data_IF_017193358000
#
_entry.id   IF_017193358000
#
_cell.length_a   1.000
_cell.length_b   1.000
_cell.length_c   1.000
_cell.angle_alpha   90.00
_cell.angle_beta   90.00
_cell.angle_gamma   90.00
#
_symmetry.space_group_name_H-M   'P 1'
#
loop_
_entity.id
_entity.type
_entity.pdbx_description
1 polymer ?
#
# COMPACT_ATOMS: atom_id res chain seq x y z
N UNK A 1 -13.07 -16.21 2.15
CA UNK A 1 -11.63 -16.14 3.19
C UNK A 1 -11.91 -14.94 3.76
N UNK A 2 -11.20 -14.95 5.03
CA UNK A 2 -11.44 -13.83 5.63
C UNK A 2 -10.29 -13.32 6.19
N UNK A 3 -9.65 -12.10 6.78
CA UNK A 3 -8.34 -12.07 6.97
C UNK A 3 -7.92 -10.10 7.48
N UNK A 4 -7.01 -9.50 7.36
CA UNK A 4 -6.64 -8.45 7.77
C UNK A 4 -5.71 -8.22 6.47
N UNK A 5 -5.87 -6.93 5.46
CA UNK A 5 -4.66 -6.75 4.79
C UNK A 5 -4.33 -5.06 5.53
N UNK A 6 -3.22 -4.96 4.70
CA UNK A 6 -2.86 -3.19 4.67
C UNK A 6 -2.42 -3.14 3.88
N UNK A 7 -2.41 -1.69 3.17
CA UNK A 7 -2.12 -1.00 2.11
C UNK A 7 -1.23 -0.29 2.67
N UNK A 8 0.40 -0.53 2.16
CA UNK A 8 1.45 0.56 2.73
C UNK A 8 2.19 0.42 2.06
N UNK A 9 3.41 1.47 1.54
CA UNK A 9 4.11 1.84 0.32
C UNK A 9 5.38 1.30 0.87
N UNK A 10 5.46 0.09 2.12
CA UNK A 10 6.65 -0.20 2.49
C UNK A 10 7.62 -1.55 1.71
N UNK A 11 8.90 -1.60 0.97
CA UNK A 11 9.69 -2.26 0.58
C UNK A 11 9.23 -2.64 -0.78
N UNK A 12 10.34 -2.28 -1.49
CA UNK A 12 9.95 -2.12 -2.74
C UNK A 12 9.86 -3.55 -3.43
N UNK A 13 9.25 -4.07 -4.27
CA UNK A 13 9.15 -4.76 -5.51
C UNK A 13 8.15 -5.82 -4.88
N UNK A 14 6.88 -5.01 -4.36
CA UNK A 14 4.99 -5.60 -3.73
C UNK A 14 4.09 -4.66 -4.46
N UNK A 15 3.06 -4.81 -4.48
CA UNK A 15 2.12 -4.27 -5.20
C UNK A 15 1.59 -3.54 -4.16
N UNK A 16 2.02 -3.02 -2.59
CA UNK A 16 1.64 -2.30 -1.20
C UNK A 16 0.92 -3.14 -1.02
N UNK A 17 0.43 -4.04 -0.77
CA UNK A 17 -0.62 -5.08 0.13
C UNK A 17 -0.25 -6.42 0.55
N UNK A 18 -0.28 -5.85 2.20
CA UNK A 18 -0.03 -6.68 2.90
C UNK A 18 -1.19 -7.41 4.17
N UNK A 19 -0.93 -8.69 3.99
CA UNK A 19 -1.72 -9.52 4.93
C UNK A 19 -0.65 -9.53 5.93
N UNK A 20 -2.09 -9.24 7.25
CA UNK A 20 -1.75 -9.28 8.87
C UNK A 20 -2.09 -10.69 9.64
N UNK A 21 -1.07 -11.84 9.87
CA UNK A 21 -1.23 -13.01 9.82
C UNK A 21 -1.50 -12.64 12.09
N UNK A 22 -2.28 -13.86 12.12
CA UNK A 22 -2.77 -13.82 13.91
C UNK A 22 -2.10 -12.89 14.96
N UNK A 23 -0.45 -13.01 14.60
CA UNK A 23 0.42 -12.70 15.52
C UNK A 23 0.90 -11.48 15.13
N UNK A 24 0.23 -10.65 14.33
CA UNK A 24 0.24 -9.38 13.72
C UNK A 24 1.25 -9.22 12.37
N UNK A 25 1.77 -10.29 12.04
CA UNK A 25 3.21 -9.91 11.45
C UNK A 25 3.10 -9.28 10.01
N UNK A 26 3.35 -8.87 9.29
CA UNK A 26 3.47 -8.41 7.59
C UNK A 26 3.86 -9.39 7.17
N UNK A 27 2.85 -10.07 5.83
CA UNK A 27 3.29 -10.37 4.74
C UNK A 27 2.87 -10.06 3.32
N UNK A 28 4.14 -9.66 2.75
CA UNK A 28 3.64 -9.54 1.57
C UNK A 28 2.57 -10.25 0.96
N UNK A 29 1.59 -9.87 0.25
CA UNK A 29 0.31 -10.68 -0.75
C UNK A 29 0.38 -10.22 -1.88
N UNK A 30 0.02 -11.14 -3.13
CA UNK A 30 -0.11 -10.47 -4.22
C UNK A 30 -1.40 -10.16 -4.46
N UNK A 31 -2.33 -9.56 -5.29
CA UNK A 31 -3.64 -9.28 -5.61
C UNK A 31 -4.45 -10.69 -6.05
N UNK A 32 -4.22 -11.17 -7.03
CA UNK A 32 -4.58 -12.53 -7.15
C UNK A 32 -4.90 -13.41 -5.85
N UNK A 33 -3.53 -13.90 -4.80
CA UNK A 33 -3.77 -14.11 -3.65
C UNK A 33 -4.69 -14.41 -2.66
N UNK A 34 -5.18 -13.08 -2.51
CA UNK A 34 -6.70 -12.78 -1.86
C UNK A 34 -7.80 -12.64 -2.69
N UNK A 35 -7.75 -12.65 -4.00
CA UNK A 35 -8.71 -12.81 -4.67
C UNK A 35 -9.58 -11.23 -5.27
N UNK A 36 -8.75 -10.89 -5.57
CA UNK A 36 -8.97 -9.18 -5.92
C UNK A 36 -8.66 -9.54 -7.55
N UNK A 37 -9.56 -8.21 -8.45
CA UNK A 37 -9.73 -8.49 -9.52
C UNK A 37 -8.65 -7.74 -10.00
N UNK A 38 -8.06 -8.23 -11.57
CA UNK A 38 -7.42 -7.64 -11.94
C UNK A 38 -7.13 -6.11 -12.64
N UNK A 39 -8.41 -5.39 -12.40
CA UNK A 39 -8.78 -3.94 -12.48
C UNK A 39 -7.99 -3.25 -11.01
N UNK A 40 -7.78 -4.34 -9.97
CA UNK A 40 -7.36 -3.43 -8.71
C UNK A 40 -5.97 -3.89 -8.60
N UNK A 41 -5.89 -4.73 -9.01
CA UNK A 41 -4.11 -5.15 -8.82
C UNK A 41 -3.48 -4.15 -9.78
N UNK A 42 -3.83 -3.86 -11.20
CA UNK A 42 -3.39 -3.15 -12.13
C UNK A 42 -3.10 -1.45 -11.62
N UNK A 43 -4.03 -1.48 -10.74
CA UNK A 43 -4.49 -0.11 -10.21
C UNK A 43 -3.54 -0.04 -8.60
N UNK A 44 -3.33 -1.01 -8.19
CA UNK A 44 -2.30 -0.74 -6.89
C UNK A 44 -1.10 -1.00 -7.21
N UNK A 45 -0.63 -1.45 -8.22
CA UNK A 45 0.53 -1.34 -9.08
C UNK A 45 0.85 -0.08 -9.68
N UNK A 46 -0.17 0.71 -9.92
CA UNK A 46 0.43 2.16 -10.38
C UNK A 46 0.05 2.90 -9.82
N UNK A 47 -0.29 3.06 -8.49
CA UNK A 47 -0.29 3.67 -7.11
C UNK A 47 0.87 3.11 -6.86
N UNK A 48 1.97 2.17 -6.51
CA UNK A 48 3.05 1.96 -6.17
C UNK A 48 4.13 2.12 -7.17
N UNK A 49 3.78 2.21 -8.64
CA UNK A 49 4.98 3.17 -9.17
C UNK A 49 4.96 4.70 -9.01
N UNK A 50 4.12 5.69 -8.90
CA UNK A 50 3.93 6.29 -7.99
C UNK A 50 4.91 6.72 -6.92
N UNK A 51 4.41 5.75 -6.16
CA UNK A 51 5.60 5.94 -4.94
C UNK A 51 7.71 5.27 -5.28
N UNK A 52 7.42 4.26 -6.46
CA UNK A 52 8.49 3.67 -6.58
C UNK A 52 9.67 4.81 -6.88
N UNK A 53 8.76 5.97 -7.97
CA UNK A 53 9.36 7.59 -8.63
C UNK A 53 10.34 8.22 -7.96
N UNK A 54 9.61 8.24 -6.93
CA UNK A 54 9.99 9.35 -5.68
C UNK A 54 10.94 8.73 -4.84
N UNK A 55 11.15 7.22 -4.12
CA UNK A 55 11.68 6.63 -3.76
C UNK A 55 13.52 6.21 -3.96
N UNK A 56 14.34 6.78 -2.90
CA UNK A 56 15.78 6.51 -3.21
C UNK A 56 16.28 5.73 -2.42
N UNK A 57 16.33 4.48 -2.66
CA UNK A 57 16.89 3.30 -1.81
C UNK A 57 18.17 3.44 -1.04
N UNK A 58 19.19 4.28 -1.92
CA UNK A 58 20.29 4.90 -1.43
C UNK A 58 20.09 6.02 -0.11
N UNK A 59 19.27 6.92 -0.40
CA UNK A 59 19.10 7.87 0.24
C UNK A 59 17.40 7.92 0.39
N UNK A 60 17.20 7.35 1.50
CA UNK A 60 16.10 7.63 1.72
C UNK A 60 15.26 8.87 2.42
N UNK A 61 16.22 9.37 2.94
CA UNK A 61 16.13 10.57 3.64
C UNK A 61 15.99 12.05 2.54
N UNK A 62 16.08 11.34 1.41
CA UNK A 62 15.45 12.32 -0.07
C UNK A 62 14.56 11.91 -0.55
N UNK A 63 14.20 10.83 -0.04
CA UNK A 63 12.58 10.50 -1.17
C UNK A 63 11.27 11.43 -0.49
N UNK A 64 11.25 12.52 -1.76
CA UNK A 64 9.96 13.06 -1.71
C UNK A 64 9.24 13.19 -2.62
N UNK A 65 8.03 13.38 -2.45
CA UNK A 65 7.14 14.11 -3.88
C UNK A 65 7.21 15.70 -4.20
N UNK A 66 7.34 16.04 -5.31
CA UNK A 66 7.70 17.00 -5.68
C UNK A 66 6.74 18.39 -4.56
N UNK A 67 5.63 18.36 -4.76
CA UNK A 67 5.05 18.93 -3.70
C UNK A 67 4.22 18.33 -2.70
N UNK A 68 3.30 18.78 -1.58
CA UNK A 68 2.21 18.39 -1.17
C UNK A 68 0.70 18.22 -1.62
N UNK A 69 0.77 18.58 -2.82
CA UNK A 69 -0.76 18.49 -3.39
C UNK A 69 -0.23 16.99 -4.07
N UNK A 70 0.95 16.44 -4.74
CA UNK A 70 1.51 15.11 -4.94
C UNK A 70 1.21 14.36 -4.38
N UNK A 71 1.41 14.63 -3.02
CA UNK A 71 1.58 13.69 -1.92
C UNK A 71 0.12 13.18 -1.83
N UNK A 72 -0.95 13.96 -1.22
CA UNK A 72 -1.91 14.98 -1.26
C UNK A 72 -3.03 13.63 -2.25
N UNK A 73 -2.78 13.58 -3.36
CA UNK A 73 -3.21 12.90 -4.36
C UNK A 73 -3.13 11.49 -4.19
N UNK A 74 -1.93 11.09 -3.76
CA UNK A 74 -1.17 9.65 -3.60
C UNK A 74 -2.05 9.24 -2.87
N UNK A 75 -2.05 9.95 -1.54
CA UNK A 75 -2.78 9.38 -0.78
C UNK A 75 -3.90 9.24 -0.45
N UNK A 76 -4.77 9.69 -1.25
CA UNK A 76 -6.23 9.80 -1.60
C UNK A 76 -6.79 8.64 -2.22
N UNK A 77 -5.79 8.68 -3.35
CA UNK A 77 -5.58 7.20 -4.10
C UNK A 77 -5.48 6.12 -3.39
N UNK A 78 -4.56 5.99 -2.27
CA UNK A 78 -4.47 4.49 -2.15
C UNK A 78 -5.66 4.48 -0.40
N UNK A 79 -6.42 5.79 0.18
CA UNK A 79 -7.52 5.51 0.37
C UNK A 79 -8.78 4.88 -0.18
N UNK A 80 -8.57 5.47 -1.55
CA UNK A 80 -9.89 5.13 -2.41
C UNK A 80 -9.75 3.51 -2.49
N UNK A 81 -8.41 2.97 -3.39
CA UNK A 81 -7.61 1.76 -3.03
C UNK A 81 -8.18 0.50 -2.17
N UNK A 82 -8.16 1.54 -0.22
CA UNK A 82 -8.33 1.07 0.50
C UNK A 82 -10.14 0.12 0.25
N UNK A 83 -10.83 1.53 -0.17
CA UNK A 83 -12.54 1.03 -0.06
C UNK A 83 -12.95 0.64 -1.21
N UNK A 84 -11.93 0.14 -1.92
CA UNK A 84 -12.48 -0.69 -3.32
C UNK A 84 -12.31 -1.94 -2.95
N UNK A 85 -10.72 -2.19 -2.10
CA UNK A 85 -11.13 -3.24 -2.10
C UNK A 85 -11.82 -4.00 -1.37
N UNK A 86 -11.63 -2.68 0.21
CA UNK A 86 -13.29 -3.60 0.87
C UNK A 86 -14.40 -4.07 0.57
N UNK A 87 -14.63 -3.05 -0.33
CA UNK A 87 -16.15 -3.53 -1.06
C UNK A 87 -15.96 -4.89 -1.95
N UNK A 88 -14.98 -5.17 -2.17
CA UNK A 88 -14.60 -6.10 -3.34
C UNK A 88 -14.61 -7.71 -2.60
N UNK A 89 -13.64 -7.36 -1.77
CA UNK A 89 -13.61 -8.64 -0.62
C UNK A 89 -14.57 -8.53 0.44
N UNK A 90 -15.39 -7.77 0.83
CA UNK A 90 -16.81 -7.86 1.31
C UNK A 90 -16.17 -7.69 3.18
N UNK A 91 -17.42 -8.11 3.91
CA UNK A 91 -16.94 -7.29 5.38
C UNK A 91 -16.20 -8.42 6.42
N UNK A 92 -16.04 -10.10 5.58
CA UNK A 92 -15.22 -10.76 6.42
C UNK A 92 -13.48 -9.97 6.39
N UNK A 93 -13.66 -9.21 5.62
CA UNK A 93 -11.69 -8.90 5.57
C UNK A 93 -11.71 -6.91 5.70
N UNK A 94 -10.91 -7.15 6.82
CA UNK A 94 -10.32 -6.21 7.87
C UNK A 94 -9.42 -5.21 6.62
N UNK A 95 -9.93 -4.05 5.94
CA UNK A 95 -8.95 -3.24 5.79
C UNK A 95 -8.28 -1.93 5.91
N UNK A 96 -7.06 -1.93 6.26
CA UNK A 96 -6.39 -0.54 6.73
C UNK A 96 -5.53 -0.04 5.91
N UNK A 97 -4.72 0.86 5.88
CA UNK A 97 -3.56 1.52 5.36
C UNK A 97 -2.79 2.46 6.20
N UNK A 98 -1.51 2.35 5.96
CA UNK A 98 -0.69 3.39 6.51
C UNK A 98 0.60 3.99 5.41
N UNK A 99 0.46 4.86 5.23
CA UNK A 99 1.22 5.61 4.21
C UNK A 99 2.08 6.67 4.30
N UNK A 100 2.24 6.66 6.11
CA UNK A 100 2.85 7.49 6.77
C UNK A 100 4.35 6.85 7.57
N UNK A 101 4.26 4.99 7.39
CA UNK A 101 5.14 4.32 8.25
C UNK A 101 6.43 4.74 7.56
N UNK A 102 7.13 4.54 6.66
CA UNK A 102 8.10 4.68 5.89
C UNK A 102 8.91 6.09 6.06
N UNK A 103 8.24 7.25 6.58
CA UNK A 103 8.56 8.16 6.90
C UNK A 103 8.81 7.95 8.33
N UNK A 104 8.70 7.01 8.96
CA UNK A 104 8.66 7.09 10.64
C UNK A 104 10.54 6.67 10.55
N UNK A 105 10.63 5.44 9.66
CA UNK A 105 11.39 4.74 9.94
C UNK A 105 12.98 5.35 9.24
N UNK A 106 12.92 6.84 8.38
CA UNK A 106 13.96 7.48 7.99
C UNK A 106 14.36 8.55 9.19
N UNK A 107 13.81 8.62 10.29
CA UNK A 107 13.88 9.40 11.18
C UNK A 107 14.51 8.64 12.45
N UNK A 108 16.08 8.26 11.74
CA UNK A 108 16.82 7.72 12.95
C UNK A 108 17.86 8.28 13.04
#
# INVERSE_FOLDING_TARGET
MSGQLLIAPEWLGKSGLWQIDAKGKRKPVDADDVGLSDDLADRLESWMDVFDAIYDEADEASSNFANEVERLAWEAEGGALAAAIAAELGPDWQITHDFTAWRRTIKA
#
